data_IF_206112048326
#
_entry.id   IF_206112048326
#
_cell.length_a   1.000
_cell.length_b   1.000
_cell.length_c   1.000
_cell.angle_alpha   90.00
_cell.angle_beta   90.00
_cell.angle_gamma   90.00
#
_symmetry.space_group_name_H-M   'P 1'
#
loop_
_entity.id
_entity.type
_entity.pdbx_description
1 polymer ?
#
# COMPACT_ATOMS: atom_id res chain seq x y z
N UNK A 1 4.62 16.73 17.28
CA UNK A 1 3.85 16.93 16.07
C UNK A 1 4.34 15.66 15.49
N UNK A 2 6.16 15.61 15.53
CA UNK A 2 6.66 14.67 15.55
C UNK A 2 5.81 12.92 16.12
N UNK A 3 5.41 12.80 16.99
CA UNK A 3 5.01 12.14 17.56
C UNK A 3 3.98 11.40 16.63
N UNK A 4 3.00 12.01 16.30
CA UNK A 4 2.24 11.41 15.38
C UNK A 4 2.45 10.72 14.06
N UNK A 5 3.76 11.43 13.73
CA UNK A 5 4.01 10.76 12.56
C UNK A 5 4.53 9.38 12.79
N UNK A 6 5.23 9.78 14.23
CA UNK A 6 6.26 8.20 14.22
C UNK A 6 5.00 7.23 14.52
N UNK A 7 4.33 7.69 15.47
CA UNK A 7 3.20 6.58 15.36
C UNK A 7 2.72 5.80 14.66
N UNK A 8 2.30 6.89 13.39
CA UNK A 8 1.42 6.69 12.14
C UNK A 8 2.94 5.37 11.40
N UNK A 9 3.85 5.73 11.49
CA UNK A 9 5.02 4.97 10.87
C UNK A 9 5.14 3.51 11.40
N UNK A 10 4.75 3.55 12.87
CA UNK A 10 5.56 2.38 13.66
C UNK A 10 4.45 1.09 13.29
N UNK A 11 3.24 2.06 13.50
CA UNK A 11 2.02 1.18 13.09
C UNK A 11 2.12 0.58 11.24
N UNK A 12 2.76 1.13 10.19
CA UNK A 12 2.89 0.69 9.25
C UNK A 12 3.86 0.16 9.09
N UNK A 13 5.08 0.18 10.18
CA UNK A 13 6.28 -1.14 9.85
C UNK A 13 5.30 -1.90 10.14
N UNK A 14 4.70 -2.39 11.65
CA UNK A 14 4.27 -3.30 12.56
C UNK A 14 3.60 -4.44 11.28
N UNK A 15 3.41 -4.44 10.00
CA UNK A 15 2.60 -5.16 9.08
C UNK A 15 3.84 -5.49 8.09
N UNK A 16 4.95 -6.15 8.17
CA UNK A 16 5.57 -7.07 7.54
C UNK A 16 4.56 -8.05 6.42
N UNK A 17 5.06 -7.63 5.25
CA UNK A 17 4.11 -8.13 3.93
C UNK A 17 3.23 -7.35 3.36
N UNK A 18 2.62 -6.07 4.22
CA UNK A 18 0.93 -5.16 3.73
C UNK A 18 1.29 -5.22 2.13
N UNK A 19 2.82 -4.99 1.31
CA UNK A 19 2.38 -4.72 0.32
C UNK A 19 2.24 -6.38 -0.66
N UNK A 20 2.64 -7.44 -0.20
CA UNK A 20 2.24 -8.59 -0.76
C UNK A 20 1.06 -8.84 -0.36
N UNK A 21 0.37 -8.72 0.84
CA UNK A 21 -1.02 -8.97 0.92
C UNK A 21 -2.12 -8.23 -0.14
N UNK A 22 -1.42 -7.08 -0.24
CA UNK A 22 -2.53 -5.75 -1.08
C UNK A 22 -2.08 -6.66 -2.46
N UNK A 23 -1.04 -7.13 -2.82
CA UNK A 23 -0.39 -7.26 -4.43
C UNK A 23 -1.09 -8.75 -4.14
N UNK A 24 -1.69 -9.43 -3.46
CA UNK A 24 -1.92 -10.90 -3.32
C UNK A 24 -3.79 -10.37 -3.52
N UNK A 25 -4.26 -9.50 -2.88
CA UNK A 25 -5.71 -9.17 -2.99
C UNK A 25 -5.86 -8.58 -4.64
N UNK A 26 -5.12 -8.03 -5.01
CA UNK A 26 -5.42 -7.30 -6.46
C UNK A 26 -4.85 -8.36 -7.85
N UNK A 27 -4.18 -9.10 -7.49
CA UNK A 27 -4.21 -10.18 -8.66
C UNK A 27 -5.79 -11.17 -8.31
N UNK A 28 -5.98 -11.31 -7.40
CA UNK A 28 -7.51 -12.49 -7.07
C UNK A 28 -8.13 -11.70 -7.09
N UNK A 29 -8.55 -10.28 -7.25
CA UNK A 29 -9.68 -9.75 -7.70
C UNK A 29 -9.60 -9.33 -9.42
N UNK A 30 -7.94 -9.48 -9.88
CA UNK A 30 -8.03 -9.59 -11.20
C UNK A 30 -8.37 -10.66 -11.83
N UNK A 31 -7.95 -11.90 -10.98
CA UNK A 31 -8.16 -13.19 -11.70
C UNK A 31 -9.56 -13.52 -12.15
N UNK A 32 -10.69 -13.61 -10.35
CA UNK A 32 -12.10 -13.09 -9.98
C UNK A 32 -12.46 -12.49 -11.61
N UNK A 33 -11.97 -11.31 -11.38
CA UNK A 33 -12.58 -10.12 -12.78
C UNK A 33 -12.98 -11.23 -14.30
N UNK A 34 -11.97 -12.17 -14.11
CA UNK A 34 -11.83 -12.61 -15.90
C UNK A 34 -12.46 -14.24 -15.83
N UNK A 35 -13.19 -14.59 -14.81
CA UNK A 35 -14.27 -15.57 -14.69
C UNK A 35 -15.59 -15.10 -14.98
N UNK A 36 -15.63 -13.49 -14.14
CA UNK A 36 -17.07 -13.12 -14.32
C UNK A 36 -17.33 -12.58 -16.43
N UNK A 37 -18.91 -12.56 -16.37
CA UNK A 37 -18.82 -11.85 -17.99
C UNK A 37 -18.52 -10.07 -17.81
N UNK A 38 -18.19 -9.71 -18.05
CA UNK A 38 -18.06 -8.36 -18.17
C UNK A 38 -19.09 -7.71 -18.23
N UNK A 39 -19.67 -7.58 -18.95
CA UNK A 39 -21.06 -6.90 -18.62
C UNK A 39 -22.05 -7.29 -16.92
N UNK A 40 -21.80 -7.85 -15.99
CA UNK A 40 -22.09 -8.44 -14.92
C UNK A 40 -21.92 -7.13 -14.57
N UNK A 41 -22.63 -7.13 -13.26
CA UNK A 41 -22.51 -5.82 -11.69
C UNK A 41 -21.02 -6.29 -11.05
N UNK A 42 -21.12 -7.40 -10.87
CA UNK A 42 -19.62 -8.09 -9.81
C UNK A 42 -18.47 -7.87 -11.01
N UNK A 43 -18.24 -7.90 -12.27
CA UNK A 43 -17.44 -7.08 -12.58
C UNK A 43 -16.62 -6.12 -12.54
N UNK A 44 -18.13 -5.68 -12.64
CA UNK A 44 -17.75 -3.58 -12.47
C UNK A 44 -17.21 -3.21 -11.02
N UNK A 45 -18.01 -4.27 -9.92
CA UNK A 45 -17.65 -4.15 -8.75
C UNK A 45 -15.95 -4.42 -8.49
N UNK A 46 -15.84 -5.32 -8.99
CA UNK A 46 -14.18 -6.03 -8.41
C UNK A 46 -13.26 -5.19 -9.41
N UNK A 47 -13.49 -4.37 -10.65
CA UNK A 47 -12.57 -3.50 -11.02
C UNK A 47 -12.55 -2.24 -10.29
N UNK A 48 -13.33 -1.75 -9.43
CA UNK A 48 -13.80 -0.58 -9.23
C UNK A 48 -13.05 -0.99 -7.54
N UNK A 49 -13.14 -2.07 -7.05
CA UNK A 49 -12.11 -2.72 -5.91
C UNK A 49 -10.73 -2.88 -6.36
N UNK A 50 -10.73 -3.10 -7.17
CA UNK A 50 -9.00 -3.14 -8.02
C UNK A 50 -8.69 -1.96 -8.30
N UNK A 51 -9.48 -0.70 -8.83
CA UNK A 51 -8.35 0.44 -8.87
C UNK A 51 -8.46 1.28 -7.43
N UNK A 52 -9.35 1.01 -6.28
CA UNK A 52 -8.70 1.51 -4.96
C UNK A 52 -7.89 0.92 -4.26
N UNK A 53 -7.44 -0.14 -4.65
CA UNK A 53 -6.20 -1.21 -4.21
C UNK A 53 -5.24 -0.61 -4.38
N UNK A 54 -5.03 -0.45 -5.87
CA UNK A 54 -3.86 0.11 -6.51
C UNK A 54 -3.44 1.42 -5.68
N UNK A 55 -4.69 2.51 -5.92
CA UNK A 55 -4.23 3.64 -5.36
C UNK A 55 -4.16 3.57 -3.89
N UNK A 56 -4.11 2.65 -3.26
CA UNK A 56 -3.90 2.51 -1.78
C UNK A 56 -2.28 1.83 -1.94
N UNK A 57 -2.29 1.19 -2.94
CA UNK A 57 -0.71 0.44 -2.95
C UNK A 57 0.07 1.63 -3.56
N UNK A 58 0.06 2.72 -3.75
CA UNK A 58 0.59 3.91 -4.45
C UNK A 58 1.15 4.89 -3.35
N UNK A 59 0.04 5.08 -2.47
CA UNK A 59 0.07 5.54 -1.11
C UNK A 59 0.81 4.51 0.36
N UNK A 60 1.05 3.66 0.26
CA UNK A 60 2.18 2.98 0.92
C UNK A 60 3.41 2.59 0.40
N UNK A 61 3.74 2.52 -0.85
CA UNK A 61 4.95 2.93 -1.27
C UNK A 61 5.38 4.19 -1.14
N UNK A 62 4.69 5.78 -0.98
CA UNK A 62 4.88 7.11 -1.00
C UNK A 62 5.04 6.46 0.77
N UNK A 63 4.76 5.98 1.75
CA UNK A 63 5.01 5.79 2.70
C UNK A 63 5.81 5.50 3.17
N UNK A 64 6.31 4.09 2.48
CA UNK A 64 7.63 3.53 2.66
C UNK A 64 9.04 4.38 1.71
N UNK A 65 9.14 4.94 1.59
CA UNK A 65 9.97 5.98 0.36
C UNK A 65 10.33 7.51 2.03
N UNK A 66 9.20 7.57 2.34
CA UNK A 66 9.16 8.87 3.49
C UNK A 66 10.19 8.11 4.25
N UNK A 67 9.85 6.48 5.55
CA UNK A 67 10.58 5.75 6.18
C UNK A 67 11.68 5.64 5.80
N UNK A 68 12.68 5.52 4.28
CA UNK A 68 13.73 5.37 4.11
C UNK A 68 14.41 7.28 3.78
N UNK A 69 13.40 7.82 3.25
CA UNK A 69 14.07 9.39 3.65
C UNK A 69 14.23 10.03 5.40
N UNK A 70 13.36 9.44 6.03
CA UNK A 70 13.48 9.84 7.52
C UNK A 70 14.56 9.00 7.76
N UNK A 71 14.85 7.63 7.58
CA UNK A 71 16.26 7.09 7.80
C UNK A 71 17.45 7.68 7.64
N UNK A 72 17.28 8.18 6.63
CA UNK A 72 18.68 8.85 5.41
C UNK A 72 19.04 10.23 6.34
N UNK A 73 17.85 11.35 6.27
CA UNK A 73 18.22 12.17 7.15
C UNK A 73 18.58 12.25 8.61
N UNK A 74 17.84 10.95 9.19
CA UNK A 74 18.62 10.79 10.53
C UNK A 74 19.92 10.66 9.86
N UNK A 75 20.32 9.57 9.45
CA UNK A 75 22.02 9.43 9.25
C UNK A 75 22.72 10.33 8.75
N UNK A 76 22.43 11.24 7.70
CA UNK A 76 23.07 12.29 8.14
C UNK A 76 23.20 13.32 8.57
N UNK A 77 22.52 13.47 9.92
CA UNK A 77 22.13 14.62 10.84
C UNK A 77 23.10 13.73 12.28
N UNK A 78 23.54 12.57 12.18
CA UNK A 78 24.75 12.32 12.90
C UNK A 78 25.76 12.79 12.08
N UNK A 79 26.62 13.38 13.23
CA UNK A 79 27.90 13.59 12.47
C UNK A 79 28.63 12.65 13.73
N UNK A 80 29.61 12.20 12.82
CA UNK A 80 31.07 11.34 13.12
C UNK A 80 31.78 12.48 13.83
#
# INVERSE_FOLDING_TARGET
MTDYVSQTVDVLDCYEGRDAAITFTLYFCCLLSGFYPRKSNLHRSLQRVFKRLEDCRVVLRLYDDLTILRDLFTYELRPG
#
